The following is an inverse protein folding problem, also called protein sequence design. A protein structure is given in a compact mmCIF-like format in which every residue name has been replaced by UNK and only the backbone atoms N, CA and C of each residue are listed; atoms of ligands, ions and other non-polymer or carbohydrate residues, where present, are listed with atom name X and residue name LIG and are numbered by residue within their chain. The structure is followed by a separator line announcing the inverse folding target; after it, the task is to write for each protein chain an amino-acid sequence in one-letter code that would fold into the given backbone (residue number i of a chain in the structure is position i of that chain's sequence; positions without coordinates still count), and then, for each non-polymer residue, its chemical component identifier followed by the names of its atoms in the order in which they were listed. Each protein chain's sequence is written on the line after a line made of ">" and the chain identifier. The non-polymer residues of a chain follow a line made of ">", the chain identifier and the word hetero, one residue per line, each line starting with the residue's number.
data_IF_121708707945
#
_entry.id   IF_121708707945
#
_cell.length_a   1.000
_cell.length_b   1.000
_cell.length_c   1.000
_cell.angle_alpha   90.00
_cell.angle_beta   90.00
_cell.angle_gamma   90.00
#
_symmetry.space_group_name_H-M   'P 1'
#
loop_
_entity.id
_entity.type
_entity.pdbx_description
1 polymer ?
#
# COMPACT_ATOMS: atom_id res chain seq x y z
N UNK A 1 1.63 -9.67 -0.05
CA UNK A 1 2.52 -9.98 0.74
C UNK A 1 3.47 -10.90 -0.06
N UNK A 2 3.48 -11.51 -0.80
CA UNK A 2 4.23 -11.57 -1.51
C UNK A 2 5.59 -11.17 -2.57
N UNK A 3 5.18 -9.77 -3.01
CA UNK A 3 5.75 -8.52 -3.44
C UNK A 3 7.33 -8.33 -2.27
N UNK A 4 6.38 -8.34 -1.30
CA UNK A 4 7.50 -7.93 0.18
C UNK A 4 8.41 -8.83 -0.14
N UNK A 5 8.31 -10.05 -0.05
CA UNK A 5 9.11 -11.00 0.15
C UNK A 5 10.12 -11.22 -1.07
N UNK A 6 9.71 -10.66 -2.51
CA UNK A 6 10.62 -10.96 -3.61
C UNK A 6 11.06 -9.75 -3.67
N UNK A 7 10.54 -8.28 -3.21
CA UNK A 7 11.37 -7.41 -3.07
C UNK A 7 12.23 -7.45 -2.07
N UNK A 8 12.53 -8.19 -0.94
CA UNK A 8 13.77 -8.40 0.06
C UNK A 8 14.81 -9.39 -0.29
N UNK A 9 14.17 -10.17 -0.68
CA UNK A 9 15.09 -11.40 -1.65
C UNK A 9 16.09 -10.88 -2.68
N UNK A 10 15.59 -9.77 -3.42
CA UNK A 10 16.10 -9.36 -4.43
C UNK A 10 17.10 -8.07 -4.26
N UNK A 11 16.98 -7.32 -2.55
CA UNK A 11 17.88 -6.28 -2.38
C UNK A 11 18.06 -6.99 -0.77
N UNK A 12 19.13 -7.76 -0.96
CA UNK A 12 19.76 -8.02 0.93
C UNK A 12 19.86 -6.89 1.44
N UNK A 13 20.59 -6.03 1.39
CA UNK A 13 20.63 -5.02 1.72
C UNK A 13 19.90 -4.57 2.98
N UNK A 14 18.74 -4.43 2.20
CA UNK A 14 17.15 -4.02 3.21
C UNK A 14 16.96 -5.17 3.70
N UNK A 15 16.40 -6.54 3.69
CA UNK A 15 16.51 -7.51 4.22
C UNK A 15 17.27 -7.53 5.47
N UNK A 16 18.49 -7.15 5.63
CA UNK A 16 19.56 -6.94 6.53
C UNK A 16 19.00 -6.04 7.40
N UNK A 17 18.79 -5.08 7.11
CA UNK A 17 18.62 -3.82 7.61
C UNK A 17 17.04 -3.85 8.55
N UNK A 18 15.95 -4.50 8.11
CA UNK A 18 14.77 -4.58 8.65
C UNK A 18 15.04 -5.84 9.69
N UNK A 19 15.59 -7.01 9.46
CA UNK A 19 16.37 -7.73 10.52
C UNK A 19 16.76 -7.09 12.02
N UNK A 20 17.68 -6.41 11.74
CA UNK A 20 18.43 -5.10 12.45
C UNK A 20 17.29 -4.41 13.68
N UNK A 21 16.32 -3.78 12.62
CA UNK A 21 15.26 -3.31 13.54
C UNK A 21 14.48 -4.13 14.28
N UNK A 22 14.05 -5.50 13.78
CA UNK A 22 13.01 -6.28 14.45
C UNK A 22 14.03 -6.97 14.66
N UNK A 23 15.41 -7.13 15.82
CA UNK A 23 16.23 -7.91 16.29
C UNK A 23 16.35 -7.68 18.16
N UNK A 24 15.06 -6.75 18.47
CA UNK A 24 14.79 -6.65 19.62
C UNK A 24 13.53 -7.30 19.79
N UNK A 25 12.78 -7.71 19.10
CA UNK A 25 11.49 -8.81 19.32
C UNK A 25 12.48 -10.54 19.46
N UNK A 26 12.34 -11.13 20.33
CA UNK A 26 12.44 -12.46 20.51
C UNK A 26 11.53 -13.57 20.36
N UNK A 27 10.36 -12.87 20.48
CA UNK A 27 9.28 -13.99 20.53
C UNK A 27 8.04 -13.42 19.43
N UNK A 28 7.65 -14.41 18.63
CA UNK A 28 6.62 -13.80 17.44
C UNK A 28 4.94 -13.64 18.79
N UNK A 29 5.21 -14.05 19.62
CA UNK A 29 3.44 -13.88 20.14
C UNK A 29 3.79 -12.37 21.45
N UNK A 30 4.89 -11.83 21.27
CA UNK A 30 5.09 -10.33 21.90
C UNK A 30 5.10 -9.70 21.44
N UNK A 31 5.30 -10.07 19.72
CA UNK A 31 5.05 -8.87 18.78
C UNK A 31 3.24 -8.29 18.73
N UNK A 32 3.05 -6.97 19.35
CA UNK A 32 2.00 -6.27 18.75
C UNK A 32 1.97 -5.88 18.11
N UNK A 33 0.82 -5.33 17.04
CA UNK A 33 0.19 -4.58 15.92
C UNK A 33 0.64 -2.61 16.41
N UNK A 34 0.43 -2.86 17.39
CA UNK A 34 0.51 -1.13 17.64
C UNK A 34 2.20 -1.28 17.88
N UNK A 35 3.08 -2.30 18.58
CA UNK A 35 4.61 -1.77 18.32
C UNK A 35 5.11 -1.55 16.89
N UNK A 36 4.67 -2.89 16.21
CA UNK A 36 5.12 -2.71 14.68
C UNK A 36 5.02 -1.92 13.48
N UNK A 37 3.49 -1.15 14.12
CA UNK A 37 3.26 0.20 13.57
C UNK A 37 4.32 1.53 13.78
N UNK A 38 4.87 1.37 15.35
CA UNK A 38 5.75 2.47 15.13
C UNK A 38 7.24 2.06 14.67
N UNK A 39 7.77 0.96 13.80
CA UNK A 39 8.74 0.59 13.12
C UNK A 39 8.78 1.91 12.00
N UNK A 40 10.01 2.68 11.94
CA UNK A 40 9.98 3.42 10.73
C UNK A 40 10.27 2.51 9.79
N UNK A 41 11.28 2.12 9.58
CA UNK A 41 12.09 1.23 8.40
C UNK A 41 11.01 0.20 7.67
N UNK A 42 9.99 -0.68 8.52
CA UNK A 42 9.37 -1.56 8.48
C UNK A 42 8.13 -0.99 7.92
N UNK A 43 7.47 -0.06 7.95
CA UNK A 43 6.64 1.07 7.53
C UNK A 43 7.28 1.54 6.12
N UNK A 44 8.62 1.89 6.00
CA UNK A 44 8.60 2.35 4.74
C UNK A 44 9.12 1.55 3.91
N UNK A 45 9.65 0.30 4.08
CA UNK A 45 9.38 -1.20 3.38
C UNK A 45 7.86 -1.39 2.53
N UNK A 46 7.04 -1.48 3.68
CA UNK A 46 5.68 -1.67 3.10
C UNK A 46 5.07 -0.79 2.14
N UNK A 47 5.12 0.62 2.54
CA UNK A 47 4.34 1.87 1.78
C UNK A 47 5.52 1.49 -0.33
N UNK A 48 6.71 1.19 0.28
CA UNK A 48 7.61 1.19 -0.85
C UNK A 48 7.05 -0.17 -2.18
N UNK A 49 6.91 -0.90 -1.33
CA UNK A 49 6.31 -2.04 -2.12
C UNK A 49 4.86 -2.10 -2.42
N UNK A 50 4.23 -1.35 -1.67
CA UNK A 50 2.20 -0.86 -2.63
C UNK A 50 3.11 0.58 -3.02
N UNK A 51 3.62 1.49 -3.15
CA UNK A 51 4.03 2.07 -4.18
C UNK A 51 4.14 1.10 -5.88
N UNK A 52 5.35 0.17 -5.62
CA UNK A 52 5.93 -0.68 -6.69
C UNK A 52 5.00 -1.64 -7.40
N UNK A 53 4.00 -2.15 -6.61
CA UNK A 53 3.15 -3.17 -6.89
C UNK A 53 1.85 -3.15 -5.83
N UNK A 54 1.37 -2.42 -6.28
CA UNK A 54 -0.06 -1.94 -5.87
C UNK A 54 -1.15 -3.43 -6.03
N UNK A 55 -2.04 -4.28 -5.06
CA UNK A 55 -2.44 -5.40 -5.21
C UNK A 55 -3.66 -4.56 -5.98
N UNK A 56 -4.39 -3.47 -6.14
CA UNK A 56 -5.28 -2.84 -6.99
C UNK A 56 -4.91 -1.76 -7.93
N UNK A 57 -3.92 -2.36 -8.91
CA UNK A 57 -3.64 -1.22 -9.69
C UNK A 57 -4.53 -1.59 -10.88
N UNK A 58 -5.52 -2.28 -11.11
CA UNK A 58 -6.25 -2.59 -12.23
C UNK A 58 -7.70 -1.67 -11.92
N UNK A 59 -8.09 -0.60 -12.88
CA UNK A 59 -9.39 0.25 -12.94
C UNK A 59 -10.29 -0.71 -12.41
N UNK A 60 -10.25 -1.42 -11.22
CA UNK A 60 -11.35 -2.42 -10.53
C UNK A 60 -12.69 -1.62 -9.60
N UNK A 61 -12.05 -0.56 -9.00
CA UNK A 61 -13.25 0.26 -8.85
C UNK A 61 -13.04 1.23 -9.21
N UNK A 62 -14.32 1.53 -9.42
CA UNK A 62 -15.04 2.63 -9.99
C UNK A 62 -16.10 3.00 -9.09
N UNK A 63 -16.97 4.26 -9.39
CA UNK A 63 -17.91 5.10 -9.01
C UNK A 63 -18.97 5.56 -10.78
N UNK A 64 -20.22 5.10 -10.30
CA UNK A 64 -21.16 5.66 -11.21
C UNK A 64 -21.32 7.51 -10.97
N UNK A 65 -21.37 8.19 -11.86
CA UNK A 65 -21.50 9.77 -11.34
C UNK A 65 -22.99 9.81 -11.61
N UNK A 66 -23.60 10.00 -10.30
CA UNK A 66 -25.10 10.41 -10.11
C UNK A 66 -25.76 10.98 -11.06
N UNK A 67 -26.96 10.97 -10.64
CA UNK A 67 -27.96 11.88 -11.65
C UNK A 67 -27.83 13.28 -10.94
N UNK A 68 -27.88 14.52 -12.26
CA UNK A 68 -27.04 15.55 -11.81
C UNK A 68 -25.68 15.89 -12.19
N UNK A 69 -24.93 15.02 -12.75
CA UNK A 69 -23.58 15.30 -13.05
C UNK A 69 -22.56 15.27 -11.60
N UNK A 70 -21.69 15.47 -11.74
CA UNK A 70 -20.56 15.73 -10.32
C UNK A 70 -19.31 16.83 -11.15
N UNK A 71 -18.12 17.30 -10.52
CA UNK A 71 -17.09 17.59 -10.82
C UNK A 71 -16.09 16.78 -9.91
N UNK A 72 -14.90 16.43 -10.98
CA UNK A 72 -14.05 15.39 -10.44
C UNK A 72 -12.62 16.15 -10.83
N UNK A 73 -11.42 16.14 -9.92
CA UNK A 73 -10.66 16.66 -10.23
C UNK A 73 -10.85 18.10 -11.65
N UNK A 74 -11.20 18.86 -11.33
CA UNK A 74 -11.71 20.31 -11.74
C UNK A 74 -12.55 20.23 -13.11
N UNK A 75 -12.86 19.06 -13.63
CA UNK A 75 -13.88 18.49 -14.70
C UNK A 75 -15.48 18.53 -14.31
N UNK A 76 -16.23 18.51 -15.43
CA UNK A 76 -17.54 18.27 -15.31
C UNK A 76 -17.61 17.05 -15.85
N UNK A 77 -18.04 16.24 -14.99
CA UNK A 77 -18.58 14.68 -15.81
C UNK A 77 -20.10 14.40 -15.75
N UNK A 78 -20.66 14.08 -17.07
CA UNK A 78 -22.33 13.61 -16.96
C UNK A 78 -22.38 12.58 -16.26
N UNK A 79 -23.66 12.41 -15.59
CA UNK A 79 -24.36 11.50 -15.20
C UNK A 79 -24.49 10.20 -15.67
N UNK A 80 -24.10 8.87 -15.29
CA UNK A 80 -24.21 7.77 -15.82
C UNK A 80 -22.74 7.52 -15.86
N UNK A 81 -21.88 8.30 -16.41
CA UNK A 81 -20.15 8.28 -16.49
C UNK A 81 -19.37 7.08 -15.46
N UNK A 82 -18.82 6.69 -15.66
CA UNK A 82 -18.30 5.40 -14.65
C UNK A 82 -16.82 6.09 -14.23
N UNK A 83 -16.74 6.49 -13.36
CA UNK A 83 -14.67 7.18 -12.59
C UNK A 83 -14.43 5.83 -12.31
N UNK A 84 -13.15 5.83 -12.74
CA UNK A 84 -12.08 4.78 -12.43
C UNK A 84 -11.36 5.63 -11.35
N UNK A 85 -10.48 4.99 -10.51
CA UNK A 85 -9.79 6.15 -9.38
C UNK A 85 -8.05 4.68 -8.74
N UNK A 86 -7.28 5.31 -9.14
CA UNK A 86 -5.79 4.39 -8.27
C UNK A 86 -5.60 4.58 -7.34
N UNK A 87 -5.65 3.53 -6.65
CA UNK A 87 -5.14 3.09 -5.05
C UNK A 87 -3.81 3.11 -4.84
N UNK A 88 -3.28 3.90 -5.10
CA UNK A 88 -1.75 4.21 -4.71
C UNK A 88 -1.45 5.10 -3.22
#
# INVERSE_FOLDING_TARGET
>A
MVYVSYLLAKHPEWFDKLAGELSGYTDVDSLQSSELEKLPLLNAVIRETLRLYPPAASPVFSRVVPEGGATLAGYDVPAGVRAYYDII
#
